data_IF_287120006470
#
_entry.id   IF_287120006470
#
_cell.length_a   1.000
_cell.length_b   1.000
_cell.length_c   1.000
_cell.angle_alpha   90.00
_cell.angle_beta   90.00
_cell.angle_gamma   90.00
#
_symmetry.space_group_name_H-M   'P 1'
#
loop_
_entity.id
_entity.type
_entity.pdbx_description
1 polymer ?
#
# COMPACT_ATOMS: atom_id res chain seq x y z
N UNK A 1 -55.86 -20.07 29.12
CA UNK A 1 -54.46 -20.42 29.52
C UNK A 1 -53.47 -20.19 27.88
N UNK A 2 -52.90 -18.65 28.02
CA UNK A 2 -51.86 -18.78 26.76
C UNK A 2 -50.47 -19.05 27.82
N UNK A 3 -50.15 -19.84 27.24
CA UNK A 3 -48.83 -20.77 27.69
C UNK A 3 -47.41 -20.13 26.59
N UNK A 4 -47.45 -18.30 26.98
CA UNK A 4 -46.00 -17.82 26.80
C UNK A 4 -45.19 -19.14 26.51
N UNK A 5 -44.74 -19.41 24.86
CA UNK A 5 -43.18 -20.13 25.47
C UNK A 5 -42.44 -18.96 25.48
N UNK A 6 -41.83 -19.05 26.53
CA UNK A 6 -40.44 -18.32 26.95
C UNK A 6 -39.19 -19.29 26.19
N UNK A 7 -38.59 -18.80 24.74
CA UNK A 7 -38.08 -19.47 23.98
C UNK A 7 -36.77 -18.69 25.14
N UNK A 8 -35.85 -19.51 25.24
CA UNK A 8 -34.28 -18.16 26.01
C UNK A 8 -33.42 -18.55 24.79
N UNK A 9 -33.64 -16.95 24.73
CA UNK A 9 -32.53 -16.40 23.99
C UNK A 9 -31.21 -16.87 23.68
N UNK A 10 -30.98 -17.84 23.44
CA UNK A 10 -29.41 -18.25 23.29
C UNK A 10 -28.54 -16.95 22.61
N UNK A 11 -28.05 -16.42 23.06
CA UNK A 11 -26.73 -15.19 22.49
C UNK A 11 -25.88 -16.09 21.82
N UNK A 12 -25.85 -16.66 20.63
CA UNK A 12 -24.57 -17.24 20.17
C UNK A 12 -22.95 -16.63 20.47
N UNK A 13 -22.58 -16.66 21.50
CA UNK A 13 -21.31 -16.13 21.84
C UNK A 13 -20.35 -15.91 20.71
N UNK A 14 -21.14 -15.78 19.59
CA UNK A 14 -20.17 -15.49 18.67
C UNK A 14 -19.92 -14.20 17.26
N UNK A 15 -19.04 -13.38 17.55
CA UNK A 15 -19.42 -12.13 16.56
C UNK A 15 -19.22 -12.81 15.11
N UNK A 16 -19.57 -12.49 14.09
CA UNK A 16 -19.53 -12.63 12.46
C UNK A 16 -19.05 -11.42 12.37
N UNK A 17 -17.67 -11.35 12.00
CA UNK A 17 -16.53 -10.16 11.60
C UNK A 17 -16.48 -9.90 10.10
N UNK A 18 -16.60 -9.06 9.47
CA UNK A 18 -16.56 -8.69 7.89
C UNK A 18 -15.14 -8.78 8.30
N UNK A 19 -15.00 -9.49 6.70
CA UNK A 19 -13.45 -9.46 6.48
C UNK A 19 -12.99 -8.85 5.88
N UNK A 20 -11.74 -7.81 5.62
CA UNK A 20 -11.45 -6.98 5.57
C UNK A 20 -10.32 -7.06 4.84
N UNK A 21 -9.58 -6.75 3.89
CA UNK A 21 -7.90 -6.70 3.37
C UNK A 21 -6.86 -6.04 4.38
N UNK A 22 -6.23 -7.03 5.12
CA UNK A 22 -4.57 -6.30 5.59
C UNK A 22 -4.09 -5.70 5.11
N UNK A 23 -2.90 -5.11 5.57
CA UNK A 23 -2.37 -4.04 5.12
C UNK A 23 -0.96 -4.98 3.85
N UNK A 24 -1.27 -4.48 2.62
CA UNK A 24 -0.62 -4.95 1.75
C UNK A 24 0.77 -4.59 1.62
N UNK A 25 0.91 -3.43 1.70
CA UNK A 25 2.15 -2.45 1.70
C UNK A 25 3.23 -2.66 2.47
N UNK A 26 2.49 -2.66 3.63
CA UNK A 26 3.58 -3.09 5.30
C UNK A 26 3.94 -4.64 5.12
N UNK A 27 3.10 -5.37 4.20
CA UNK A 27 3.77 -6.63 4.32
C UNK A 27 4.77 -7.06 3.21
N UNK A 28 5.12 -5.84 2.16
CA UNK A 28 6.10 -6.12 1.38
C UNK A 28 7.50 -4.83 1.53
N UNK A 29 6.94 -3.79 2.23
CA UNK A 29 7.98 -3.04 2.44
C UNK A 29 8.54 -3.43 3.52
N UNK A 30 10.16 -2.70 3.72
CA UNK A 30 10.94 -2.91 4.62
C UNK A 30 10.23 -2.02 5.90
N UNK A 31 10.43 -2.70 7.13
CA UNK A 31 9.74 -1.94 8.15
C UNK A 31 10.77 -1.89 9.15
N UNK A 32 11.55 -0.44 9.73
CA UNK A 32 12.75 0.10 10.71
C UNK A 32 12.11 0.43 11.62
N UNK A 33 12.43 -0.23 12.99
CA UNK A 33 12.34 0.43 14.67
C UNK A 33 12.56 1.55 14.72
N UNK A 34 12.26 2.83 15.05
CA UNK A 34 13.31 4.29 15.22
C UNK A 34 12.72 5.02 16.55
N UNK A 35 14.01 4.74 17.47
CA UNK A 35 13.48 5.53 18.96
C UNK A 35 13.02 7.31 18.31
N UNK A 36 13.97 8.06 17.58
CA UNK A 36 13.39 9.44 17.29
C UNK A 36 13.65 9.36 15.86
N UNK A 37 13.65 11.05 15.58
CA UNK A 37 13.49 11.50 14.31
C UNK A 37 14.92 10.93 13.53
N UNK A 38 15.19 10.64 12.12
CA UNK A 38 15.92 10.19 11.50
C UNK A 38 16.49 11.20 10.38
N UNK A 39 17.92 11.01 9.92
CA UNK A 39 17.75 12.15 8.52
C UNK A 39 19.04 10.77 7.84
N UNK A 40 18.08 10.44 6.49
CA UNK A 40 19.18 9.64 5.69
C UNK A 40 19.67 10.38 4.49
N UNK A 41 20.91 9.74 4.59
CA UNK A 41 21.69 10.42 3.52
C UNK A 41 21.26 9.59 2.48
N UNK A 42 21.04 10.31 1.35
CA UNK A 42 20.88 9.69 -0.27
C UNK A 42 21.87 10.07 -1.26
N UNK A 43 22.67 9.25 -1.97
CA UNK A 43 23.57 9.43 -3.41
C UNK A 43 22.58 9.73 -4.15
N UNK A 44 22.80 10.86 -4.42
CA UNK A 44 21.29 11.54 -5.46
C UNK A 44 22.68 11.47 -7.28
N UNK A 45 23.91 11.67 -7.11
CA UNK A 45 24.61 11.51 -8.56
C UNK A 45 25.70 10.81 -8.19
N UNK A 46 26.01 10.03 -9.13
CA UNK A 46 27.28 8.83 -9.09
C UNK A 46 28.89 9.57 -10.02
N UNK A 47 30.24 9.64 -9.43
CA UNK A 47 30.80 9.85 -10.58
C UNK A 47 31.20 8.70 -11.73
N UNK A 48 31.51 9.51 -12.40
CA UNK A 48 31.06 9.24 -13.94
C UNK A 48 33.11 9.30 -13.86
N UNK A 49 33.25 8.25 -14.58
CA UNK A 49 34.95 7.66 -15.21
C UNK A 49 34.84 8.32 -16.77
N UNK A 50 35.69 8.49 -16.90
CA UNK A 50 36.02 9.22 -18.56
C UNK A 50 37.48 8.52 -19.40
N UNK A 51 37.68 8.29 -20.00
CA UNK A 51 38.86 8.12 -21.05
C UNK A 51 39.73 9.35 -21.17
N UNK A 52 40.77 9.73 -20.65
CA UNK A 52 41.41 10.55 -21.33
C UNK A 52 42.49 10.75 -21.63
N UNK A 53 42.82 11.42 -22.70
CA UNK A 53 44.32 10.94 -23.63
C UNK A 53 45.06 11.96 -23.13
N UNK A 54 46.13 11.38 -23.30
CA UNK A 54 47.70 11.56 -23.10
C UNK A 54 47.36 13.58 -23.27
N UNK A 55 48.14 14.37 -22.13
CA UNK A 55 48.35 15.78 -21.81
C UNK A 55 46.44 16.01 -21.52
N UNK A 56 46.07 15.75 -21.33
CA UNK A 56 44.26 16.09 -21.56
C UNK A 56 43.49 16.51 -19.98
N UNK A 57 43.52 17.49 -19.65
CA UNK A 57 43.05 18.03 -18.12
C UNK A 57 41.96 16.75 -17.63
N UNK A 58 41.79 16.26 -16.36
CA UNK A 58 41.05 15.09 -16.02
C UNK A 58 39.81 16.81 -15.49
N UNK A 59 38.43 16.06 -16.10
CA UNK A 59 37.27 17.02 -15.92
C UNK A 59 36.84 16.05 -13.93
N UNK A 60 36.42 17.10 -13.57
CA UNK A 60 35.96 16.55 -11.83
C UNK A 60 34.56 15.64 -11.84
N UNK A 61 34.17 14.93 -11.35
CA UNK A 61 32.74 14.53 -11.22
C UNK A 61 32.75 14.41 -9.72
N UNK A 62 32.14 14.78 -8.84
CA UNK A 62 31.61 14.47 -7.50
C UNK A 62 30.18 14.10 -7.30
N UNK A 63 30.41 13.03 -6.43
CA UNK A 63 28.77 12.83 -5.94
C UNK A 63 28.27 13.56 -4.95
N UNK A 64 26.90 13.73 -5.11
CA UNK A 64 25.96 14.49 -4.82
C UNK A 64 25.45 14.20 -3.81
N UNK A 65 25.13 14.32 -2.33
CA UNK A 65 24.27 13.75 -1.63
C UNK A 65 23.22 14.54 -1.24
N UNK A 66 22.19 14.13 -0.68
CA UNK A 66 20.48 14.75 -0.42
C UNK A 66 20.49 14.03 1.13
N UNK A 67 19.60 14.70 1.59
CA UNK A 67 19.33 14.13 3.24
C UNK A 67 17.21 14.01 2.75
N UNK A 68 17.05 12.66 3.22
CA UNK A 68 15.48 12.44 3.24
C UNK A 68 15.02 12.57 5.30
N UNK A 69 13.91 13.17 5.67
CA UNK A 69 14.01 13.55 6.64
C UNK A 69 12.87 12.26 6.74
N UNK A 70 12.81 11.64 8.23
CA UNK A 70 12.13 10.75 8.34
C UNK A 70 11.57 11.52 9.70
N UNK A 71 9.91 11.65 9.95
CA UNK A 71 9.35 12.49 10.28
C UNK A 71 8.59 11.25 11.52
N UNK A 72 7.35 11.87 12.08
CA UNK A 72 6.51 10.66 13.06
C UNK A 72 5.37 11.28 12.66
N UNK A 73 4.40 10.88 12.51
CA UNK A 73 2.81 10.75 12.41
C UNK A 73 2.37 10.25 13.18
N UNK A 74 1.15 10.48 13.67
CA UNK A 74 0.39 10.07 14.89
C UNK A 74 -0.74 9.19 14.47
N UNK A 75 -1.11 7.91 14.21
CA UNK A 75 -2.37 7.25 14.11
C UNK A 75 -2.94 7.01 15.42
N UNK A 76 -4.55 7.33 15.45
CA UNK A 76 -5.17 6.99 16.96
C UNK A 76 -6.47 6.50 16.00
N UNK A 77 -6.55 5.84 17.18
CA UNK A 77 -7.98 5.27 17.01
C UNK A 77 -9.31 5.58 18.43
N UNK A 78 -10.20 6.10 18.44
CA UNK A 78 -10.74 6.07 20.20
C UNK A 78 -12.02 5.70 19.83
N UNK A 79 -12.48 4.37 20.61
CA UNK A 79 -13.45 3.50 20.96
C UNK A 79 -14.58 3.77 22.21
N UNK A 80 -15.46 3.90 22.33
CA UNK A 80 -16.30 3.88 23.12
C UNK A 80 -17.21 3.02 23.10
N UNK A 81 -17.43 2.09 24.18
CA UNK A 81 -17.96 0.89 25.01
C UNK A 81 -18.58 0.93 25.98
N UNK A 82 -19.88 0.35 26.16
CA UNK A 82 -20.95 0.45 27.54
C UNK A 82 -20.44 -0.41 28.13
N UNK A 83 -20.20 0.12 29.72
CA UNK A 83 -19.51 -0.65 31.04
C UNK A 83 -20.41 -1.87 31.06
N UNK A 84 -21.76 -2.15 30.86
CA UNK A 84 -22.85 -2.71 31.09
C UNK A 84 -22.85 -3.89 29.94
N UNK A 85 -22.38 -3.63 28.74
CA UNK A 85 -22.09 -4.68 27.32
C UNK A 85 -20.69 -5.08 27.64
N UNK A 86 -19.83 -4.54 28.81
CA UNK A 86 -18.43 -5.06 28.29
C UNK A 86 -18.77 -6.54 29.98
N UNK A 87 -19.42 -5.88 30.99
CA UNK A 87 -19.70 -7.06 32.17
C UNK A 87 -20.69 -8.03 31.55
N UNK A 88 -21.76 -7.80 30.65
CA UNK A 88 -22.62 -8.33 30.63
C UNK A 88 -22.08 -9.64 29.21
N UNK A 89 -21.08 -9.51 28.38
CA UNK A 89 -21.03 -9.67 27.46
C UNK A 89 -20.17 -11.12 27.55
N UNK A 90 -20.36 -12.81 27.01
CA UNK A 90 -19.94 -14.00 27.45
C UNK A 90 -18.39 -13.90 26.63
N UNK A 91 -17.95 -12.56 26.05
CA UNK A 91 -16.67 -12.75 25.04
C UNK A 91 -15.63 -11.80 25.67
N UNK A 92 -15.04 -11.75 25.47
CA UNK A 92 -13.67 -10.60 26.08
C UNK A 92 -13.87 -9.32 25.12
N UNK A 93 -14.79 -8.68 25.11
CA UNK A 93 -15.19 -7.23 24.03
C UNK A 93 -14.38 -6.62 24.35
N UNK A 94 -13.39 -6.44 25.08
CA UNK A 94 -12.22 -5.81 25.39
C UNK A 94 -11.34 -5.73 24.23
N UNK A 95 -10.79 -6.98 24.08
CA UNK A 95 -9.97 -7.85 23.29
C UNK A 95 -9.96 -7.95 22.04
N UNK A 96 -11.32 -7.83 21.62
CA UNK A 96 -12.45 -7.47 20.49
C UNK A 96 -12.34 -6.10 20.05
N UNK A 97 -12.19 -5.04 20.68
CA UNK A 97 -12.27 -3.77 20.43
C UNK A 97 -10.58 -3.01 20.29
N UNK A 98 -10.16 -3.67 21.18
CA UNK A 98 -8.90 -3.11 20.94
C UNK A 98 -8.02 -3.49 19.40
N UNK A 99 -8.46 -5.16 18.99
CA UNK A 99 -8.15 -5.30 17.77
C UNK A 99 -8.81 -4.77 16.91
N UNK A 100 -10.18 -4.51 16.45
CA UNK A 100 -10.86 -3.17 15.78
C UNK A 100 -10.37 -1.88 15.61
N UNK A 101 -9.77 -1.60 16.28
CA UNK A 101 -9.18 -0.59 16.27
C UNK A 101 -7.74 -0.43 15.96
N UNK A 102 -6.81 -1.16 16.32
CA UNK A 102 -5.52 -1.84 15.57
C UNK A 102 -5.97 -2.22 14.41
N UNK A 103 -6.81 -2.86 13.55
CA UNK A 103 -7.18 -2.70 11.84
C UNK A 103 -7.99 -1.56 11.78
N UNK A 104 -8.22 -0.90 12.40
CA UNK A 104 -8.95 0.63 11.74
C UNK A 104 -7.63 1.65 11.59
N UNK A 105 -6.42 1.67 12.15
CA UNK A 105 -5.27 2.09 12.05
C UNK A 105 -4.08 1.47 11.05
N UNK A 106 -4.71 0.29 11.11
CA UNK A 106 -3.54 -0.36 10.14
C UNK A 106 -4.15 -0.16 8.74
N UNK A 107 -5.08 -0.13 8.91
CA UNK A 107 -5.81 0.36 7.39
C UNK A 107 -5.82 2.23 6.50
N UNK A 108 -5.74 2.87 7.89
CA UNK A 108 -5.35 4.65 7.36
C UNK A 108 -4.15 4.27 7.33
N UNK A 109 -3.06 3.70 7.66
CA UNK A 109 -1.71 3.85 7.39
C UNK A 109 -1.33 2.73 6.37
N UNK A 110 -2.00 1.95 5.63
CA UNK A 110 -2.08 1.24 4.43
C UNK A 110 -2.74 2.22 3.22
N UNK A 111 -3.41 2.99 3.64
CA UNK A 111 -4.32 4.36 2.51
C UNK A 111 -2.92 5.18 2.36
N UNK A 112 -2.64 5.86 3.57
CA UNK A 112 -1.49 6.72 3.36
C UNK A 112 -0.12 6.13 3.12
N UNK A 113 0.48 4.94 2.83
CA UNK A 113 1.49 4.71 2.45
C UNK A 113 1.24 4.30 0.45
N UNK A 114 0.20 4.53 0.43
CA UNK A 114 -0.42 4.23 -1.38
C UNK A 114 -0.45 6.01 -1.49
N UNK A 115 -1.20 6.45 -1.30
CA UNK A 115 -1.46 8.16 -1.61
C UNK A 115 -1.06 8.70 -0.42
N UNK A 116 -0.03 8.88 0.34
CA UNK A 116 0.62 10.00 1.16
C UNK A 116 0.98 11.08 0.60
N UNK A 117 0.81 12.33 0.30
CA UNK A 117 1.72 13.33 -0.31
C UNK A 117 2.87 14.03 0.78
N UNK A 118 3.37 13.65 2.11
CA UNK A 118 4.43 13.94 2.73
C UNK A 118 3.77 15.50 3.25
N UNK A 119 2.05 15.43 3.46
CA UNK A 119 2.07 16.92 4.30
C UNK A 119 0.97 16.24 5.39
N UNK A 120 1.83 16.41 6.55
CA UNK A 120 0.95 15.78 7.99
C UNK A 120 0.31 14.05 8.08
N UNK A 121 1.25 13.66 6.14
CA UNK A 121 1.08 12.14 6.72
C UNK A 121 2.23 11.56 5.88
N UNK A 122 2.62 10.31 5.91
CA UNK A 122 3.23 10.21 5.57
C UNK A 122 3.38 10.00 3.95
N UNK A 123 4.74 9.59 3.52
CA UNK A 123 5.11 9.79 1.53
C UNK A 123 4.55 8.88 1.45
N UNK A 124 3.87 8.57 0.18
CA UNK A 124 2.99 7.10 -0.02
C UNK A 124 3.87 6.96 -1.25
N UNK A 125 3.69 5.57 -1.62
CA UNK A 125 4.85 4.79 -3.01
C UNK A 125 4.29 6.03 -4.30
N UNK A 126 2.60 6.47 -4.37
CA UNK A 126 2.19 7.04 -5.53
C UNK A 126 2.71 8.65 -5.86
N UNK A 127 3.07 9.71 -4.33
CA UNK A 127 3.76 10.91 -3.97
C UNK A 127 4.10 11.41 -5.36
N UNK A 128 3.42 12.39 -5.63
CA UNK A 128 4.22 13.16 -6.88
C UNK A 128 4.44 12.06 -8.32
N UNK A 129 3.72 11.26 -8.39
CA UNK A 129 3.72 10.68 -9.58
C UNK A 129 2.48 11.07 -10.19
N UNK A 130 1.70 11.96 -10.00
CA UNK A 130 0.49 12.76 -10.50
C UNK A 130 0.61 14.02 -10.90
N UNK A 131 2.22 14.91 -10.33
CA UNK A 131 2.44 15.93 -10.15
C UNK A 131 2.76 16.25 -11.70
N UNK A 132 3.37 17.52 -12.24
CA UNK A 132 3.95 18.23 -13.52
C UNK A 132 5.09 17.40 -13.86
N UNK A 133 5.57 17.16 -12.65
CA UNK A 133 6.95 16.64 -12.91
C UNK A 133 7.37 15.71 -11.74
N UNK A 134 6.59 14.35 -12.11
CA UNK A 134 6.70 12.81 -10.94
C UNK A 134 8.13 12.72 -10.78
N UNK A 135 7.80 12.25 -9.60
CA UNK A 135 9.23 11.75 -8.39
C UNK A 135 9.47 10.30 -9.54
N UNK A 136 8.47 9.54 -9.76
CA UNK A 136 9.08 8.25 -10.10
C UNK A 136 8.51 8.16 -11.95
N UNK A 137 8.67 7.47 -12.42
CA UNK A 137 8.74 7.17 -13.98
C UNK A 137 7.24 6.50 -14.01
N UNK A 138 6.45 6.94 -15.18
CA UNK A 138 4.75 6.84 -15.21
C UNK A 138 4.83 6.61 -16.75
N UNK A 139 4.33 5.33 -16.73
CA UNK A 139 3.66 5.14 -18.19
C UNK A 139 2.36 5.03 -18.01
N UNK A 140 1.81 5.58 -19.12
CA UNK A 140 0.51 6.02 -19.66
C UNK A 140 -0.12 5.24 -20.70
N UNK A 141 -1.13 4.43 -20.36
CA UNK A 141 -2.05 3.35 -21.48
C UNK A 141 -1.81 4.54 -22.85
N UNK A 142 -2.60 4.01 -23.42
CA UNK A 142 -3.12 4.52 -24.79
C UNK A 142 -4.48 5.72 -24.98
N UNK A 143 -4.56 6.28 -26.22
CA UNK A 143 -5.91 6.87 -25.84
C UNK A 143 -7.04 6.16 -26.00
N UNK A 144 -7.95 6.62 -24.85
CA UNK A 144 -9.17 5.45 -25.09
C UNK A 144 -9.57 4.75 -23.47
N UNK A 145 -7.86 4.14 -23.35
CA UNK A 145 -8.19 3.28 -21.74
C UNK A 145 -8.33 3.82 -20.51
N UNK A 146 -9.42 4.42 -20.50
CA UNK A 146 -9.95 5.39 -19.05
C UNK A 146 -10.47 4.77 -17.62
N UNK A 147 -11.80 3.46 -18.35
CA UNK A 147 -12.37 2.48 -17.27
C UNK A 147 -12.00 1.41 -17.92
N UNK A 148 -11.88 1.29 -19.10
CA UNK A 148 -11.40 -0.38 -19.39
C UNK A 148 -10.41 -0.30 -20.69
N UNK A 149 -9.85 -0.99 -20.87
CA UNK A 149 -9.34 -1.66 -21.76
C UNK A 149 -9.43 -2.12 -22.99
N UNK A 150 -9.24 -1.58 -24.12
CA UNK A 150 -10.19 -1.22 -25.29
C UNK A 150 -9.16 -2.36 -26.41
N UNK A 151 -7.92 -1.71 -26.71
CA UNK A 151 -7.05 -2.41 -27.36
C UNK A 151 -6.00 -3.24 -27.26
N UNK A 152 -6.19 -4.88 -27.26
CA UNK A 152 -5.29 -5.81 -27.15
C UNK A 152 -3.66 -5.44 -27.28
N UNK A 153 -3.23 -5.60 -28.55
CA UNK A 153 -2.22 -5.43 -28.52
C UNK A 153 -1.35 -4.02 -27.92
N UNK A 154 -1.94 -2.40 -28.33
CA UNK A 154 -1.52 -1.66 -27.89
C UNK A 154 -1.52 -1.61 -26.25
N UNK A 155 -2.20 -2.01 -25.71
CA UNK A 155 -2.15 -2.48 -24.32
C UNK A 155 -1.21 -3.57 -23.77
N UNK A 156 -1.30 -4.45 -24.28
CA UNK A 156 -0.02 -5.20 -23.88
C UNK A 156 1.14 -4.90 -24.26
N UNK A 157 1.36 -4.12 -25.36
CA UNK A 157 2.66 -3.33 -25.27
C UNK A 157 3.00 -1.96 -24.16
N UNK A 158 2.33 -1.63 -23.58
CA UNK A 158 2.52 -0.73 -22.71
C UNK A 158 2.86 -1.00 -21.77
N UNK A 159 1.59 -2.33 -21.28
CA UNK A 159 2.30 -3.17 -20.12
C UNK A 159 3.88 -3.20 -19.58
N UNK A 160 4.50 -4.08 -21.20
CA UNK A 160 5.77 -4.60 -21.60
C UNK A 160 6.49 -3.68 -21.30
N UNK A 161 6.37 -2.22 -21.88
CA UNK A 161 7.08 -1.08 -21.76
C UNK A 161 6.94 -0.80 -20.17
N UNK A 162 6.13 -0.50 -19.86
CA UNK A 162 6.45 -0.23 -17.81
C UNK A 162 6.97 -1.08 -17.34
N UNK A 163 6.72 -2.23 -17.46
CA UNK A 163 7.55 -3.15 -16.53
C UNK A 163 9.20 -3.08 -17.23
N UNK A 164 9.12 -2.52 -18.34
CA UNK A 164 11.05 -2.66 -19.32
C UNK A 164 11.33 -1.29 -18.49
N UNK A 165 10.38 -0.15 -18.40
CA UNK A 165 11.06 1.22 -17.85
C UNK A 165 11.64 1.26 -16.57
N UNK A 166 11.54 -0.02 -15.65
CA UNK A 166 12.17 -0.14 -14.34
C UNK A 166 13.96 -0.42 -14.89
N UNK A 167 14.72 0.07 -14.34
CA UNK A 167 16.14 -0.35 -14.30
C UNK A 167 16.81 -1.43 -14.14
N UNK A 168 17.25 -2.54 -14.76
CA UNK A 168 17.21 -3.56 -14.57
C UNK A 168 18.52 -3.93 -13.05
N UNK A 169 18.46 -3.52 -12.99
CA UNK A 169 19.28 -3.37 -11.16
C UNK A 169 18.05 -3.18 -9.81
N UNK A 170 17.32 -2.94 -10.20
CA UNK A 170 15.97 -3.02 -9.27
C UNK A 170 14.97 -3.75 -9.46
N UNK A 171 15.07 -5.00 -10.72
CA UNK A 171 13.73 -5.63 -11.38
C UNK A 171 14.29 -6.43 -10.13
N UNK A 172 15.10 -7.02 -9.50
CA UNK A 172 14.98 -8.21 -8.62
C UNK A 172 14.64 -8.10 -7.80
N UNK A 173 13.55 -9.29 -7.03
CA UNK A 173 12.66 -8.71 -5.79
C UNK A 173 11.88 -7.75 -6.03
N UNK A 174 11.51 -7.35 -7.23
CA UNK A 174 10.23 -6.15 -7.56
C UNK A 174 9.10 -6.63 -7.55
N UNK A 175 7.97 -6.50 -7.37
CA UNK A 175 6.69 -6.70 -6.69
C UNK A 175 5.94 -5.60 -7.76
N UNK A 176 4.47 -6.68 -7.90
CA UNK A 176 3.75 -5.19 -8.65
C UNK A 176 1.99 -5.06 -7.95
N UNK A 177 1.96 -3.96 -7.52
CA UNK A 177 0.66 -3.34 -6.78
C UNK A 177 -0.53 -3.21 -7.33
N UNK A 178 -1.69 -3.75 -7.62
CA UNK A 178 -2.25 -3.18 -8.59
C UNK A 178 -3.93 -3.55 -7.74
N UNK A 179 -5.05 -3.08 -8.38
CA UNK A 179 -6.12 -3.00 -8.16
C UNK A 179 -6.97 -4.30 -8.91
N UNK A 180 -8.21 -4.64 -7.97
CA UNK A 180 -9.05 -6.31 -8.99
C UNK A 180 -9.44 -5.52 -10.29
N UNK A 181 -10.03 -4.40 -10.17
CA UNK A 181 -10.16 -4.26 -11.25
C UNK A 181 -9.60 -4.23 -12.55
N UNK A 182 -7.97 -3.75 -12.33
CA UNK A 182 -7.01 -3.76 -13.55
C UNK A 182 -6.69 -5.37 -14.21
N UNK A 183 -6.44 -5.80 -13.37
CA UNK A 183 -6.16 -7.22 -13.44
C UNK A 183 -7.36 -7.90 -14.19
N UNK A 184 -8.33 -7.66 -13.54
CA UNK A 184 -10.07 -8.13 -14.35
C UNK A 184 -9.85 -7.72 -15.87
N UNK A 185 -9.20 -6.30 -16.11
CA UNK A 185 -9.25 -6.11 -17.40
C UNK A 185 -8.68 -6.37 -18.15
N UNK A 186 -6.90 -6.42 -17.57
CA UNK A 186 -5.80 -7.20 -18.00
C UNK A 186 -5.96 -8.69 -18.72
N UNK A 187 -6.98 -9.41 -18.03
CA UNK A 187 -6.96 -10.97 -18.13
C UNK A 187 -8.63 -11.17 -19.14
N UNK A 188 -8.97 -10.21 -19.56
CA UNK A 188 -9.81 -10.53 -20.65
C UNK A 188 -9.82 -9.42 -21.97
N UNK A 189 -8.06 -9.06 -22.42
CA UNK A 189 -7.34 -8.71 -23.18
C UNK A 189 -7.24 -10.02 -24.25
N UNK A 190 -7.79 -10.22 -25.13
CA UNK A 190 -7.79 -10.99 -26.42
C UNK A 190 -6.72 -10.50 -27.92
N UNK A 191 -6.55 -11.58 -28.29
CA UNK A 191 -5.72 -11.29 -29.21
C UNK A 191 -6.78 -10.88 -30.44
N UNK A 192 -6.11 -10.69 -31.41
CA UNK A 192 -6.97 -10.76 -33.36
C UNK A 192 -7.88 -12.11 -33.55
N UNK A 193 -7.29 -13.18 -33.15
CA UNK A 193 -8.22 -14.67 -33.49
C UNK A 193 -8.66 -14.82 -31.82
N UNK A 194 -8.75 -13.66 -31.18
CA UNK A 194 -10.06 -14.24 -29.72
C UNK A 194 -9.49 -14.86 -29.14
N UNK A 195 -8.63 -15.06 -28.31
CA UNK A 195 -7.74 -16.06 -27.26
C UNK A 195 -6.95 -14.72 -26.24
N UNK A 196 -7.60 -15.21 -25.20
CA UNK A 196 -7.38 -14.55 -24.30
C UNK A 196 -5.58 -14.36 -24.17
N UNK A 197 -4.96 -13.09 -24.20
CA UNK A 197 -3.70 -13.13 -24.24
C UNK A 197 -3.18 -13.49 -22.95
N UNK A 198 -3.85 -13.65 -21.59
CA UNK A 198 -3.04 -13.99 -19.81
C UNK A 198 -4.24 -15.15 -19.43
N UNK A 199 -3.59 -15.99 -19.34
CA UNK A 199 -4.21 -17.43 -18.88
C UNK A 199 -3.23 -17.69 -17.64
N UNK A 200 -4.27 -17.51 -16.48
CA UNK A 200 -3.52 -17.42 -15.14
C UNK A 200 -3.38 -19.31 -14.63
N UNK A 201 -2.20 -19.40 -14.85
CA UNK A 201 -2.02 -21.38 -14.08
C UNK A 201 -3.27 -21.35 -12.92
N UNK A 202 -3.69 -22.66 -13.01
CA UNK A 202 -5.01 -22.90 -11.79
C UNK A 202 -4.19 -23.24 -10.69
N UNK A 203 -2.47 -23.19 -10.64
CA UNK A 203 -1.45 -23.06 -9.26
C UNK A 203 -1.17 -22.24 -8.52
N UNK A 204 -1.78 -21.00 -8.87
CA UNK A 204 -1.12 -19.85 -8.41
C UNK A 204 -2.22 -19.02 -7.20
N UNK A 205 -3.60 -20.41 -7.40
CA UNK A 205 -4.49 -19.45 -6.68
C UNK A 205 -4.44 -20.60 -5.41
N UNK A 206 -3.59 -21.13 -4.82
CA UNK A 206 -3.69 -21.78 -3.63
C UNK A 206 -3.13 -21.69 -2.51
N UNK A 207 -2.09 -20.49 -2.91
CA UNK A 207 -1.50 -19.93 -1.42
C UNK A 207 -2.06 -18.69 -0.62
N UNK A 208 -2.24 -19.14 0.27
CA UNK A 208 -3.16 -18.37 1.40
C UNK A 208 -1.96 -17.19 1.76
N UNK A 209 -2.19 -16.29 1.61
CA UNK A 209 -1.10 -15.08 2.26
C UNK A 209 0.24 -14.72 1.51
N UNK A 210 0.47 -14.90 0.19
CA UNK A 210 1.35 -15.02 -0.37
C UNK A 210 1.15 -13.90 -1.79
N UNK A 211 1.89 -13.48 -3.03
CA UNK A 211 1.52 -13.09 -4.03
C UNK A 211 0.11 -13.62 -4.87
N UNK A 212 -0.89 -12.93 -4.98
CA UNK A 212 -1.88 -13.53 -5.74
C UNK A 212 -1.61 -13.85 -7.07
N UNK A 213 -0.82 -13.79 -7.34
CA UNK A 213 0.41 -14.63 -9.34
C UNK A 213 1.07 -13.94 -9.77
N UNK A 214 1.83 -14.24 -10.67
CA UNK A 214 2.42 -13.93 -11.50
C UNK A 214 1.92 -12.96 -12.58
N UNK A 215 2.46 -11.27 -13.11
CA UNK A 215 2.29 -11.36 -14.53
C UNK A 215 3.62 -10.81 -14.72
N UNK A 216 4.14 -11.03 -16.04
CA UNK A 216 5.91 -11.29 -16.79
C UNK A 216 6.32 -12.02 -15.51
N UNK A 217 6.25 -12.94 -15.09
CA UNK A 217 7.64 -13.70 -13.85
C UNK A 217 7.29 -12.58 -12.92
N UNK A 218 6.55 -11.07 -12.31
CA UNK A 218 6.74 -10.85 -11.11
C UNK A 218 5.64 -11.39 -10.58
N UNK A 219 6.01 -11.54 -9.08
CA UNK A 219 4.80 -11.62 -8.19
C UNK A 219 3.68 -10.43 -8.19
N UNK A 220 2.37 -10.56 -8.12
CA UNK A 220 1.59 -9.45 -7.98
C UNK A 220 1.06 -9.18 -6.65
N UNK A 221 0.11 -8.17 -5.92
CA UNK A 221 -0.64 -8.07 -4.85
C UNK A 221 -1.90 -6.82 -5.41
N UNK A 222 -2.63 -7.73 -4.72
CA UNK A 222 -3.96 -6.87 -4.70
C UNK A 222 -3.97 -5.79 -3.70
N UNK A 223 -4.70 -4.30 -3.82
CA UNK A 223 -4.95 -3.70 -3.06
C UNK A 223 -6.07 -3.21 -3.14
N UNK A 224 -7.33 -2.69 -1.87
CA UNK A 224 -8.48 -2.12 -2.35
C UNK A 224 -8.14 -0.43 -2.51
N UNK A 225 -6.95 0.24 -1.82
CA UNK A 225 -6.34 1.10 -1.82
C UNK A 225 -5.88 1.60 -3.17
N UNK A 226 -5.73 0.65 -4.11
CA UNK A 226 -4.96 1.16 -5.56
C UNK A 226 -6.73 1.62 -6.18
N UNK A 227 -6.20 3.10 -6.68
CA UNK A 227 -7.63 3.53 -7.75
C UNK A 227 -8.26 2.87 -8.85
N UNK A 228 -9.45 2.90 -9.22
CA UNK A 228 -10.42 2.17 -10.21
C UNK A 228 -9.98 2.54 -11.06
N UNK A 229 -10.03 2.23 -12.28
CA UNK A 229 -9.32 2.35 -13.67
C UNK A 229 -10.01 3.90 -13.64
N UNK A 230 -9.85 5.61 -14.05
CA UNK A 230 -11.04 6.45 -14.36
C UNK A 230 -9.46 7.21 -15.26
N UNK A 231 -9.79 8.29 -15.75
CA UNK A 231 -8.89 9.22 -16.49
C UNK A 231 -8.05 9.37 -15.47
N UNK A 232 -6.86 9.80 -15.63
CA UNK A 232 -5.91 9.88 -15.44
C UNK A 232 -5.20 9.91 -13.96
N UNK A 233 -6.15 7.99 -13.37
CA UNK A 233 -5.45 7.78 -12.54
C UNK A 233 -3.99 6.55 -12.27
N UNK A 234 -3.23 6.28 -11.58
CA UNK A 234 -2.82 5.20 -11.17
C UNK A 234 -3.18 4.01 -11.24
N UNK A 235 -3.04 3.22 -11.64
CA UNK A 235 -3.72 1.95 -11.63
C UNK A 235 -2.69 0.56 -11.34
N UNK A 236 -1.70 0.87 -11.25
CA UNK A 236 -0.65 0.03 -11.13
C UNK A 236 0.73 0.53 -10.63
N UNK A 237 1.68 0.04 -9.67
CA UNK A 237 3.07 0.39 -9.56
C UNK A 237 3.68 -1.14 -9.25
N UNK A 238 5.34 -0.89 -10.22
CA UNK A 238 6.07 -1.65 -10.14
C UNK A 238 7.36 -1.26 -9.51
N UNK A 239 7.42 -2.09 -8.84
CA UNK A 239 9.11 -1.95 -7.94
C UNK A 239 9.51 -2.54 -7.22
N UNK A 240 10.82 -2.29 -6.57
CA UNK A 240 11.34 -3.14 -5.61
C UNK A 240 10.78 -2.43 -3.97
N UNK A 241 9.87 -2.45 -3.59
CA UNK A 241 9.86 -2.16 -1.97
C UNK A 241 10.48 -2.42 -1.02
N UNK A 242 11.79 -3.11 -0.97
CA UNK A 242 12.70 -2.94 -0.15
C UNK A 242 13.61 -1.33 -0.23
N UNK A 243 12.97 -0.57 -1.28
CA UNK A 243 13.18 0.80 -1.15
C UNK A 243 11.89 1.49 -0.68
N UNK A 244 11.64 1.18 -0.58
CA UNK A 244 10.00 1.69 0.46
C UNK A 244 9.91 1.55 1.79
N UNK A 245 10.42 2.08 2.61
CA UNK A 245 10.69 2.35 4.24
C UNK A 245 9.87 2.54 5.14
N UNK A 246 9.18 1.59 5.78
CA UNK A 246 8.19 2.19 6.66
C UNK A 246 8.87 2.51 8.82
N UNK A 247 8.82 3.78 8.92
CA UNK A 247 9.46 4.03 10.07
C UNK A 247 8.48 3.63 11.54
N UNK A 248 8.54 3.01 12.29
CA UNK A 248 8.02 2.97 13.34
C UNK A 248 8.25 3.62 14.43
N UNK A 249 7.79 4.35 15.06
CA UNK A 249 7.97 5.27 16.38
C UNK A 249 7.60 3.96 17.85
N UNK A 250 8.42 3.82 18.31
CA UNK A 250 7.50 2.95 19.52
C UNK A 250 6.63 1.99 19.31
N UNK A 251 6.40 1.38 20.53
CA UNK A 251 5.28 0.24 20.70
C UNK A 251 3.36 0.90 20.23
N UNK A 252 2.85 0.19 20.01
CA UNK A 252 1.46 0.91 19.71
C UNK A 252 1.14 0.68 21.52
N UNK A 253 0.54 2.02 21.54
CA UNK A 253 -0.15 2.50 23.32
C UNK A 253 -1.36 2.13 23.06
N UNK A 254 -1.55 1.87 23.89
CA UNK A 254 -2.84 1.33 24.47
C UNK A 254 -3.63 2.16 25.88
N UNK A 255 -4.69 2.88 25.90
CA UNK A 255 -5.07 3.74 26.86
C UNK A 255 -6.69 3.28 27.55
N UNK A 256 -6.56 2.92 28.05
CA UNK A 256 -8.03 2.44 29.16
C UNK A 256 -8.61 3.52 29.77
N UNK A 257 -9.77 4.45 29.29
CA UNK A 257 -9.77 5.46 30.26
C UNK A 257 -11.04 5.11 31.02
N UNK A 258 -11.66 4.99 31.89
CA UNK A 258 -12.64 4.70 32.59
C UNK A 258 -13.64 5.67 33.39
N UNK A 259 -12.69 6.83 33.17
CA UNK A 259 -12.94 8.01 34.10
C UNK A 259 -13.95 9.43 33.47
N UNK A 260 -12.96 9.60 31.44
CA UNK A 260 -13.79 10.73 31.09
C UNK A 260 -15.16 10.87 30.75
N UNK A 261 -15.71 9.55 30.19
CA UNK A 261 -17.46 8.93 30.03
C UNK A 261 -17.74 8.78 31.33
N UNK A 262 -17.55 9.11 32.34
CA UNK A 262 -18.28 8.08 33.66
C UNK A 262 -19.51 8.43 33.87
N UNK A 263 -20.07 9.94 33.71
CA UNK A 263 -21.32 10.10 33.45
C UNK A 263 -22.50 9.73 32.73
N UNK A 264 -21.72 9.07 31.65
CA UNK A 264 -23.03 8.15 30.63
C UNK A 264 -22.66 6.52 30.58
N UNK A 265 -21.77 6.28 31.97
CA UNK A 265 -21.54 4.89 32.11
C UNK A 265 -20.75 3.87 31.12
N UNK A 266 -19.57 4.68 30.57
CA UNK A 266 -18.66 4.36 28.90
C UNK A 266 -17.77 4.29 29.76
N UNK A 267 -16.82 3.53 29.22
CA UNK A 267 -15.40 2.89 29.00
C UNK A 267 -14.93 3.38 27.47
N UNK A 268 -13.36 4.58 28.05
CA UNK A 268 -12.97 4.99 26.17
C UNK A 268 -11.91 4.12 26.01
N UNK A 269 -11.58 3.69 25.17
CA UNK A 269 -10.47 2.59 24.36
C UNK A 269 -9.63 3.60 23.68
N UNK A 270 -8.79 4.12 23.89
CA UNK A 270 -7.85 5.01 23.03
C UNK A 270 -6.43 4.21 22.31
N UNK A 271 -6.29 3.39 21.30
CA UNK A 271 -5.20 3.25 20.59
C UNK A 271 -4.48 4.39 19.79
N UNK A 272 -2.83 4.07 20.03
CA UNK A 272 -2.57 4.96 19.53
C UNK A 272 -0.67 4.82 18.56
N UNK A 273 -0.47 4.45 17.39
CA UNK A 273 0.72 4.25 16.91
C UNK A 273 1.01 5.46 16.00
N UNK A 274 2.68 5.37 16.23
CA UNK A 274 3.33 6.67 15.46
C UNK A 274 4.11 5.66 14.55
N UNK A 275 4.07 6.42 13.43
CA UNK A 275 5.15 5.71 12.01
C UNK A 275 5.00 6.73 11.26
N UNK A 276 5.77 6.55 10.47
CA UNK A 276 6.33 7.38 9.36
C UNK A 276 6.61 6.33 7.84
N UNK A 277 6.62 6.93 6.34
CA UNK A 277 7.07 5.94 4.98
C UNK A 277 7.75 6.99 4.31
N UNK A 278 8.85 6.66 3.75
CA UNK A 278 8.91 7.22 2.30
C UNK A 278 9.96 5.67 1.53
N UNK A 279 9.97 6.55 -0.21
CA UNK A 279 10.56 5.88 -0.76
C UNK A 279 12.27 6.34 -0.63
N UNK A 280 13.56 5.33 -0.45
CA UNK A 280 14.60 5.97 -0.28
C UNK A 280 15.18 6.01 -1.69
N UNK A 281 14.58 5.51 -2.88
CA UNK A 281 15.27 5.68 -4.39
C UNK A 281 14.17 6.03 -5.02
N UNK A 282 13.88 6.77 -5.49
CA UNK A 282 12.26 6.71 -6.80
C UNK A 282 12.59 6.19 -8.32
N UNK A 283 13.88 5.83 -8.63
CA UNK A 283 14.29 5.42 -9.49
C UNK A 283 13.82 3.84 -9.66
N UNK A 284 13.47 3.04 -8.28
CA UNK A 284 13.52 1.96 -7.79
C UNK A 284 11.63 1.59 -8.09
N UNK A 285 11.01 2.53 -8.47
CA UNK A 285 9.20 2.04 -9.04
C UNK A 285 8.96 2.83 -9.99
N UNK A 286 8.03 2.72 -10.87
CA UNK A 286 6.94 3.05 -11.98
C UNK A 286 5.63 2.63 -12.08
N UNK A 287 5.17 3.66 -12.12
CA UNK A 287 3.91 3.62 -12.32
C UNK A 287 3.19 3.47 -13.56
N UNK A 288 2.19 3.33 -12.95
CA UNK A 288 0.94 2.55 -15.08
C UNK A 288 -0.08 3.43 -14.69
N UNK A 289 -0.66 4.38 -15.63
CA UNK A 289 -1.25 5.17 -15.58
C UNK A 289 -2.73 5.02 -16.23
N UNK A 290 -4.06 5.40 -16.29
CA UNK A 290 -4.90 5.18 -17.46
C UNK A 290 -4.62 6.83 -18.33
N UNK A 291 -5.28 6.52 -19.84
CA UNK A 291 -5.31 7.63 -20.22
C UNK A 291 -5.72 9.15 -20.19
N UNK A 292 -5.80 9.61 -20.36
CA UNK A 292 -6.36 11.32 -20.03
C UNK A 292 -7.97 11.16 -20.73
N UNK A 293 -7.68 10.52 -21.27
CA UNK A 293 -9.40 10.17 -22.39
C UNK A 293 -9.19 9.52 -23.52
#
# INVERSE_FOLDING_TARGET
>A
ANGGFTVPETVEGRIVEKLRQSSVIRSIARTTSTPDDRKIPIQNAIPTAAIIGEGSSITASDATFTQLSVDSYKYAARIVASRELLDDSGINLEEYVIRMASEAIARAQDEHFWDGDDSGKPKGVIDGALAGTPEITVTQFGTGNTTSLTSADATVDKVLDWVYSLPVQYRMGSVIVTSDQVLKNLRKLRNTAGDYLWQASPVERMLAGGPAGTILGYPYYISEYVDAMAANKIVAVFGNFNYYEIFDRGATEILVDPYSSASTWQIQMIVVKRSDALRTLDEAFVALKCSAS
#
